data_IF_759795200402
#
_entry.id   IF_759795200402
#
_cell.length_a   1.000
_cell.length_b   1.000
_cell.length_c   1.000
_cell.angle_alpha   90.00
_cell.angle_beta   90.00
_cell.angle_gamma   90.00
#
_symmetry.space_group_name_H-M   'P 1'
#
loop_
_entity.id
_entity.type
_entity.pdbx_description
1 polymer ?
#
# COMPACT_ATOMS: atom_id res chain seq x y z
N UNK A 1 3.86 -26.48 -3.05
CA UNK A 1 2.42 -25.42 -3.30
C UNK A 1 2.92 -24.81 -4.29
N UNK A 2 1.96 -24.03 -5.38
CA UNK A 2 2.08 -23.27 -6.41
C UNK A 2 2.48 -22.16 -5.94
N UNK A 3 3.56 -21.16 -6.05
CA UNK A 3 3.67 -19.54 -5.72
C UNK A 3 2.50 -18.79 -6.17
N UNK A 4 1.60 -19.52 -7.56
CA UNK A 4 0.67 -18.44 -7.99
C UNK A 4 -0.62 -18.68 -7.19
N UNK A 5 -0.82 -19.85 -6.54
CA UNK A 5 -1.65 -20.09 -5.31
C UNK A 5 -1.71 -18.92 -4.48
N UNK A 6 -0.57 -18.80 -3.37
CA UNK A 6 0.11 -17.72 -2.56
C UNK A 6 -0.36 -16.40 -2.60
N UNK A 7 0.41 -16.71 -4.07
CA UNK A 7 -0.07 -15.01 -4.73
C UNK A 7 -1.17 -14.40 -5.08
N UNK A 8 -1.82 -15.41 -5.51
CA UNK A 8 -3.16 -14.94 -5.26
C UNK A 8 -4.07 -15.25 -3.88
N UNK A 9 -3.60 -15.95 -3.37
CA UNK A 9 -4.46 -16.23 -1.97
C UNK A 9 -3.40 -14.64 -1.43
N UNK A 10 -2.82 -14.21 -0.94
CA UNK A 10 -2.13 -12.75 -0.69
C UNK A 10 -2.92 -11.81 -0.74
N UNK A 11 -2.62 -11.43 -2.30
CA UNK A 11 -4.03 -10.77 -3.25
C UNK A 11 -5.13 -10.22 -2.64
N UNK A 12 -5.90 -11.75 -3.20
CA UNK A 12 -7.53 -11.83 -2.12
C UNK A 12 -7.42 -11.20 -0.69
N UNK A 13 -6.33 -11.45 -0.07
CA UNK A 13 -6.48 -11.14 1.41
C UNK A 13 -6.45 -9.77 1.60
N UNK A 14 -4.98 -9.45 0.98
CA UNK A 14 -5.06 -7.70 1.11
C UNK A 14 -6.35 -7.02 0.68
N UNK A 15 -6.76 -7.50 -0.71
CA UNK A 15 -8.36 -6.72 -1.08
C UNK A 15 -9.02 -7.02 -0.22
N UNK A 16 -9.66 -8.27 0.23
CA UNK A 16 -10.48 -8.04 1.63
C UNK A 16 -10.52 -7.80 2.34
N UNK A 17 -9.36 -7.23 3.23
CA UNK A 17 -9.08 -6.58 4.36
C UNK A 17 -9.38 -4.99 4.16
N UNK A 18 -8.98 -4.26 2.89
CA UNK A 18 -8.91 -3.33 2.45
C UNK A 18 -10.27 -2.96 2.41
N UNK A 19 -11.44 -4.14 1.75
CA UNK A 19 -12.79 -4.27 1.73
C UNK A 19 -13.27 -4.44 3.02
N UNK A 20 -12.91 -4.87 4.32
CA UNK A 20 -13.65 -5.27 5.51
C UNK A 20 -14.28 -3.93 6.08
N UNK A 21 -15.67 -3.83 6.14
CA UNK A 21 -16.54 -2.55 6.37
C UNK A 21 -16.44 -3.59 7.51
N UNK A 22 -16.15 -2.37 9.00
CA UNK A 22 -15.94 -2.71 10.09
C UNK A 22 -17.62 -2.26 10.67
N UNK A 23 -18.55 -3.06 11.30
CA UNK A 23 -20.02 -1.78 11.34
C UNK A 23 -19.77 -1.59 12.79
N UNK A 24 -18.95 -1.80 13.74
CA UNK A 24 -18.90 -0.92 15.11
C UNK A 24 -17.03 -0.03 14.72
N UNK A 25 -18.03 1.35 14.42
CA UNK A 25 -17.41 2.49 14.58
C UNK A 25 -17.54 2.93 15.64
N UNK A 26 -16.71 3.33 16.86
CA UNK A 26 -16.87 4.23 18.02
C UNK A 26 -17.05 6.15 17.54
N UNK A 27 -15.70 6.76 16.39
CA UNK A 27 -15.35 7.60 16.62
C UNK A 27 -16.00 7.90 15.00
N UNK A 28 -16.03 9.36 14.31
CA UNK A 28 -16.17 9.60 13.39
C UNK A 28 -14.98 9.39 12.43
N UNK A 29 -15.16 8.19 11.44
CA UNK A 29 -13.76 7.91 10.60
C UNK A 29 -12.87 8.88 9.88
N UNK A 30 -13.51 9.91 9.72
CA UNK A 30 -12.92 11.47 9.31
C UNK A 30 -11.96 11.63 10.32
N UNK A 31 -12.22 12.11 11.17
CA UNK A 31 -11.28 12.51 12.61
C UNK A 31 -10.44 11.66 12.67
N UNK A 32 -10.20 10.40 12.76
CA UNK A 32 -9.51 9.34 13.05
C UNK A 32 -8.40 9.29 11.72
N UNK A 33 -8.97 9.77 10.62
CA UNK A 33 -8.07 9.55 9.30
C UNK A 33 -7.26 11.01 9.37
N UNK A 34 -7.76 12.13 8.96
CA UNK A 34 -7.25 13.19 9.23
C UNK A 34 -5.95 13.20 11.20
N UNK A 35 -6.32 12.80 12.01
CA UNK A 35 -5.29 12.78 12.76
C UNK A 35 -4.23 11.86 12.45
N UNK A 36 -4.69 10.75 12.03
CA UNK A 36 -3.41 9.40 11.50
C UNK A 36 -2.47 10.10 10.40
N UNK A 37 -2.98 11.16 9.51
CA UNK A 37 -2.29 11.62 8.72
C UNK A 37 -1.41 12.89 8.95
N UNK A 38 -1.94 13.93 9.38
CA UNK A 38 -1.37 14.64 10.07
C UNK A 38 -0.36 14.13 11.30
N UNK A 39 -0.66 13.40 11.85
CA UNK A 39 0.28 12.52 12.72
C UNK A 39 1.51 11.93 12.40
N UNK A 40 1.11 11.22 10.64
CA UNK A 40 2.20 10.69 9.87
C UNK A 40 3.21 11.95 9.06
N UNK A 41 2.16 12.72 8.83
CA UNK A 41 3.18 13.71 8.17
C UNK A 41 4.35 14.54 9.52
N UNK A 42 3.75 14.68 10.60
CA UNK A 42 4.72 15.44 11.78
C UNK A 42 6.11 14.84 12.61
N UNK A 43 5.44 13.61 11.67
CA UNK A 43 6.38 12.34 12.54
C UNK A 43 7.53 12.13 11.40
N UNK A 44 7.39 11.97 10.33
CA UNK A 44 8.10 11.48 8.98
C UNK A 44 8.99 13.17 8.90
N UNK A 45 8.29 14.40 8.91
CA UNK A 45 9.08 15.74 9.07
C UNK A 45 9.98 16.09 9.94
N UNK A 46 9.98 15.93 11.28
CA UNK A 46 10.44 16.62 12.89
C UNK A 46 10.71 15.47 12.95
N UNK A 47 12.09 15.60 13.47
CA UNK A 47 13.10 14.89 14.19
C UNK A 47 12.84 14.90 15.77
N UNK A 48 11.81 15.23 16.29
CA UNK A 48 10.85 14.81 17.44
C UNK A 48 10.99 13.98 18.31
N UNK A 49 11.64 12.49 19.18
CA UNK A 49 11.08 12.17 19.96
C UNK A 49 9.98 12.18 20.54
N UNK A 50 9.26 13.08 20.82
CA UNK A 50 8.27 13.26 21.19
C UNK A 50 7.25 12.87 20.49
N UNK A 51 6.97 13.41 18.95
CA UNK A 51 6.16 13.17 18.18
C UNK A 51 6.45 11.73 17.67
N UNK A 52 7.55 11.00 17.75
CA UNK A 52 7.33 9.44 17.71
C UNK A 52 6.48 8.90 18.94
N UNK A 53 6.83 9.26 19.96
CA UNK A 53 5.84 8.63 21.14
C UNK A 53 4.44 8.21 21.11
N UNK A 54 4.55 9.64 20.90
CA UNK A 54 2.88 10.40 20.20
C UNK A 54 2.14 9.48 19.23
N UNK A 55 2.64 9.32 18.25
CA UNK A 55 2.87 8.24 16.78
C UNK A 55 2.30 7.04 17.46
N UNK A 56 3.45 6.07 18.48
CA UNK A 56 3.47 4.92 18.64
C UNK A 56 2.05 4.99 20.28
N UNK A 57 1.82 5.40 20.85
CA UNK A 57 0.84 6.00 21.65
C UNK A 57 -0.38 5.82 20.96
N UNK A 58 -0.61 6.51 19.97
CA UNK A 58 -1.89 6.72 18.91
C UNK A 58 -2.00 5.36 18.41
N UNK A 59 -1.46 4.82 17.67
CA UNK A 59 -1.21 3.83 16.96
C UNK A 59 -1.62 2.03 17.92
N UNK A 60 -1.05 2.05 19.30
CA UNK A 60 -1.36 1.44 20.45
C UNK A 60 -2.78 1.26 20.63
N UNK A 61 -3.15 2.69 21.14
CA UNK A 61 -4.42 2.78 21.07
C UNK A 61 -5.93 2.08 20.29
N UNK A 62 -5.14 2.32 18.88
CA UNK A 62 -5.77 2.08 17.35
C UNK A 62 -5.97 0.68 17.35
N UNK A 63 -5.14 -0.06 17.70
CA UNK A 63 -4.73 -1.66 17.74
C UNK A 63 -5.68 -2.16 18.56
N UNK A 64 -5.73 -1.38 20.17
CA UNK A 64 -6.37 -2.05 21.19
C UNK A 64 -7.89 -1.88 20.83
N UNK A 65 -8.62 -0.85 20.26
CA UNK A 65 -10.11 -0.58 20.12
C UNK A 65 -10.26 -1.33 19.03
N UNK A 66 -9.92 -1.44 17.67
CA UNK A 66 -10.23 -2.53 16.56
C UNK A 66 -10.12 -3.21 16.19
N UNK A 67 -8.87 -3.67 16.93
CA UNK A 67 -8.40 -5.41 17.14
C UNK A 67 -8.15 -5.62 15.23
N UNK A 68 -7.07 -4.42 14.73
CA UNK A 68 -6.76 -5.28 13.50
C UNK A 68 -6.03 -6.83 13.23
N UNK A 69 -6.10 -7.42 11.99
CA UNK A 69 -5.35 -8.81 12.01
C UNK A 69 -3.78 -8.51 11.69
N UNK A 70 -3.12 -8.59 12.94
CA UNK A 70 -1.90 -8.93 13.01
C UNK A 70 -0.91 -8.87 11.91
N UNK A 71 -1.42 -10.04 11.34
CA UNK A 71 -0.66 -11.25 10.20
C UNK A 71 -0.49 -9.82 9.18
N UNK A 72 -1.30 -9.05 8.72
CA UNK A 72 -1.11 -8.22 7.30
C UNK A 72 -0.47 -6.73 8.14
N UNK A 73 -0.53 -6.29 9.28
CA UNK A 73 0.68 -5.16 10.08
C UNK A 73 1.88 -5.88 9.85
N UNK A 74 2.53 -7.03 10.45
CA UNK A 74 3.72 -7.73 9.95
C UNK A 74 4.08 -7.50 8.82
N UNK A 75 2.80 -8.67 7.92
CA UNK A 75 3.38 -8.43 6.08
C UNK A 75 4.12 -6.57 5.61
N UNK A 76 3.22 -5.98 6.39
CA UNK A 76 3.42 -4.16 6.08
C UNK A 76 5.16 -4.08 6.61
N UNK A 77 4.64 -4.25 7.93
CA UNK A 77 6.24 -3.87 8.19
C UNK A 77 7.34 -4.94 8.20
N UNK A 78 7.34 -6.10 7.87
CA UNK A 78 8.50 -6.94 6.71
C UNK A 78 9.07 -6.09 5.58
N UNK A 79 7.88 -5.66 4.89
CA UNK A 79 8.05 -5.27 3.49
C UNK A 79 9.10 -3.83 3.53
N UNK A 80 8.50 -2.82 4.78
CA UNK A 80 9.04 -1.56 5.11
C UNK A 80 10.28 -1.57 5.39
N UNK A 81 10.63 -2.81 6.53
CA UNK A 81 12.03 -3.13 6.76
C UNK A 81 13.00 -3.30 5.63
N UNK A 82 12.32 -4.26 4.81
CA UNK A 82 13.42 -4.11 3.68
C UNK A 82 13.57 -3.12 2.77
N UNK A 83 12.42 -2.24 2.66
CA UNK A 83 12.81 -1.15 2.01
C UNK A 83 13.29 0.25 2.50
N UNK A 84 13.88 -0.15 4.00
CA UNK A 84 14.13 1.12 4.77
C UNK A 84 16.06 0.46 5.02
N UNK A 85 16.21 -1.24 5.16
CA UNK A 85 17.53 -1.27 5.17
C UNK A 85 17.98 -1.21 4.01
N UNK A 86 17.60 -1.49 2.26
CA UNK A 86 18.40 -0.71 1.25
C UNK A 86 18.96 0.28 1.16
N UNK A 87 18.08 1.60 1.21
CA UNK A 87 18.44 3.03 1.13
C UNK A 87 19.21 3.30 2.40
N UNK A 88 18.94 2.62 3.81
CA UNK A 88 19.67 2.80 4.89
C UNK A 88 21.45 2.52 5.02
N UNK A 89 21.63 1.01 4.22
CA UNK A 89 23.19 0.60 3.97
C UNK A 89 24.21 1.76 4.03
N UNK A 90 23.88 2.45 2.78
CA UNK A 90 25.18 3.49 2.45
C UNK A 90 25.33 4.30 3.75
N UNK A 91 24.46 4.53 4.72
CA UNK A 91 24.24 5.47 5.88
C UNK A 91 25.56 4.89 7.37
N UNK A 92 25.72 3.55 6.75
CA UNK A 92 26.67 2.59 7.37
C UNK A 92 28.02 3.34 7.40
N UNK A 93 28.29 3.43 5.96
CA UNK A 93 29.86 3.63 5.75
C UNK A 93 30.35 5.08 5.15
N UNK A 94 29.40 5.81 4.98
CA UNK A 94 29.32 7.15 4.26
C UNK A 94 29.19 8.32 5.69
N UNK A 95 30.24 9.41 5.67
CA UNK A 95 29.62 10.28 6.70
C UNK A 95 29.50 11.67 5.80
N UNK A 96 28.44 11.64 5.53
CA UNK A 96 27.65 12.79 4.86
C UNK A 96 27.54 14.11 5.87
N UNK A 97 29.22 15.22 5.41
CA UNK A 97 29.45 15.86 6.21
C UNK A 97 29.07 17.35 5.13
N UNK A 98 28.37 17.92 5.32
CA UNK A 98 28.24 19.34 4.40
C UNK A 98 29.33 19.53 3.43
N UNK A 99 30.74 19.08 3.72
CA UNK A 99 31.97 19.45 2.23
C UNK A 99 32.58 18.17 1.85
N UNK A 100 32.41 17.25 2.69
CA UNK A 100 33.01 16.29 1.85
C UNK A 100 32.33 14.66 2.37
N UNK A 101 32.15 13.76 1.87
CA UNK A 101 31.71 12.54 1.63
C UNK A 101 33.40 11.97 2.11
N UNK A 102 33.25 11.25 3.31
CA UNK A 102 34.12 10.48 3.94
C UNK A 102 33.65 9.30 4.31
N UNK A 103 35.10 8.34 3.20
CA UNK A 103 34.75 7.18 4.09
C UNK A 103 35.11 6.90 5.21
N UNK A 104 34.47 6.13 6.21
CA UNK A 104 35.07 5.83 7.61
C UNK A 104 33.56 5.24 8.34
N UNK A 105 34.21 3.90 7.77
CA UNK A 105 33.09 2.70 8.43
C UNK A 105 32.73 2.13 9.85
N UNK A 106 31.87 2.22 9.72
CA UNK A 106 31.03 1.69 11.27
C UNK A 106 31.89 3.17 12.55
N UNK A 107 31.33 4.42 12.06
CA UNK A 107 31.49 4.99 13.30
C UNK A 107 30.09 5.03 14.28
N UNK A 108 30.24 5.35 15.37
CA UNK A 108 29.22 5.71 16.13
C UNK A 108 28.45 6.56 15.85
N UNK A 109 28.25 7.73 15.34
CA UNK A 109 27.60 8.55 14.47
C UNK A 109 26.64 8.05 13.54
N UNK A 110 27.69 6.94 12.31
CA UNK A 110 27.12 6.34 11.26
C UNK A 110 26.14 5.39 11.53
N UNK A 111 26.31 4.80 12.72
CA UNK A 111 25.43 3.99 13.34
C UNK A 111 24.30 4.62 14.25
N UNK A 112 24.10 5.85 14.66
CA UNK A 112 22.85 6.22 15.03
C UNK A 112 22.44 7.27 14.22
N UNK A 113 22.91 7.84 12.86
CA UNK A 113 21.78 8.16 12.09
C UNK A 113 21.71 7.06 10.76
N UNK A 114 22.22 5.89 10.73
CA UNK A 114 21.11 4.61 10.06
C UNK A 114 20.23 3.88 11.53
N UNK A 115 20.38 3.93 12.70
CA UNK A 115 19.20 3.18 13.57
C UNK A 115 18.32 4.68 13.79
N UNK A 116 18.13 6.07 13.31
CA UNK A 116 17.48 7.17 13.26
C UNK A 116 16.61 7.21 12.08
N UNK A 117 17.28 6.51 10.85
CA UNK A 117 16.76 6.18 9.57
C UNK A 117 15.65 5.32 9.65
N UNK A 118 16.24 4.04 10.27
CA UNK A 118 15.49 2.72 10.13
C UNK A 118 14.19 2.92 11.21
N UNK A 119 14.45 3.66 12.58
CA UNK A 119 13.89 4.02 13.30
C UNK A 119 12.09 5.04 12.66
N UNK A 120 12.41 6.00 11.75
CA UNK A 120 11.62 7.18 11.11
C UNK A 120 11.06 6.32 9.98
N UNK A 121 11.26 5.51 9.51
CA UNK A 121 11.01 4.87 8.21
C UNK A 121 9.68 3.78 8.63
N UNK A 122 10.25 3.15 9.92
CA UNK A 122 9.33 2.34 10.46
C UNK A 122 8.13 2.56 11.53
N UNK A 123 8.64 4.26 12.28
CA UNK A 123 7.39 4.89 13.33
C UNK A 123 6.52 5.72 12.49
N UNK A 124 7.13 6.63 11.69
CA UNK A 124 6.39 7.69 10.92
C UNK A 124 5.16 7.33 10.11
N UNK A 125 5.47 5.99 9.23
CA UNK A 125 3.76 5.69 8.64
C UNK A 125 3.02 4.65 9.38
N UNK A 126 3.45 5.04 11.06
CA UNK A 126 2.64 3.37 11.59
C UNK A 126 0.85 4.17 11.92
N UNK A 127 0.84 5.88 12.41
CA UNK A 127 -0.57 5.88 12.88
C UNK A 127 -1.52 5.42 11.28
N UNK A 128 -1.27 5.82 10.15
CA UNK A 128 -1.71 6.16 9.16
C UNK A 128 -2.19 4.76 8.83
N UNK A 129 -1.13 3.31 8.70
CA UNK A 129 -1.59 2.26 8.33
C UNK A 129 -2.43 1.47 9.37
N UNK A 130 -2.21 1.92 10.32
CA UNK A 130 -3.18 1.16 11.16
C UNK A 130 -4.30 1.66 11.28
N UNK A 131 -4.74 2.74 10.86
CA UNK A 131 -6.02 3.37 10.89
C UNK A 131 -6.64 3.16 10.07
N UNK A 132 -5.98 2.54 8.51
CA UNK A 132 -5.70 2.44 7.23
C UNK A 132 -6.84 1.00 7.61
N UNK A 133 -5.79 -0.23 8.09
CA UNK A 133 -6.09 -1.12 8.53
C UNK A 133 -7.48 -1.45 9.00
N UNK A 134 -7.34 -0.81 10.41
CA UNK A 134 -8.56 -0.82 11.54
C UNK A 134 -10.06 -0.21 10.94
N UNK A 135 -10.44 0.43 9.80
CA UNK A 135 -11.42 0.88 10.01
C UNK A 135 -11.82 0.64 8.06
N UNK A 136 -10.35 -0.09 7.50
CA UNK A 136 -10.80 -0.59 5.81
C UNK A 136 -10.87 0.66 4.96
N UNK A 137 -10.79 1.02 3.94
CA UNK A 137 -10.55 2.18 2.73
C UNK A 137 -12.18 2.17 2.45
N UNK A 138 -13.28 1.27 2.51
CA UNK A 138 -14.74 1.78 2.40
C UNK A 138 -15.25 2.71 3.43
N UNK A 139 -14.95 2.29 4.39
CA UNK A 139 -15.50 3.70 5.71
C UNK A 139 -14.47 4.55 5.29
N UNK A 140 -13.73 4.90 5.22
CA UNK A 140 -12.89 5.90 4.79
C UNK A 140 -13.08 7.04 3.45
N UNK A 141 -13.47 6.22 2.58
CA UNK A 141 -14.18 6.70 1.16
C UNK A 141 -14.98 7.12 1.24
N UNK A 142 -16.08 6.79 1.97
CA UNK A 142 -17.40 7.28 2.41
C UNK A 142 -17.83 8.70 3.01
N UNK A 143 -16.99 8.89 3.84
CA UNK A 143 -16.64 9.84 4.85
C UNK A 143 -16.08 10.85 3.78
N UNK A 144 -14.96 10.35 2.91
CA UNK A 144 -14.20 11.86 2.45
C UNK A 144 -14.72 12.08 1.15
N UNK A 145 -15.82 11.09 0.84
CA UNK A 145 -17.04 11.97 -0.63
C UNK A 145 -18.34 12.73 0.12
N UNK A 146 -18.21 12.91 1.45
CA UNK A 146 -18.85 13.85 1.97
C UNK A 146 -18.12 16.04 1.56
N UNK A 147 -16.61 15.60 1.13
CA UNK A 147 -16.28 17.02 0.67
C UNK A 147 -16.56 16.77 -0.21
N UNK A 148 -17.00 18.10 -0.93
CA UNK A 148 -17.45 18.61 -2.21
C UNK A 148 -15.94 18.50 -3.38
N UNK A 149 -15.11 19.30 -2.82
CA UNK A 149 -14.11 18.68 -4.03
C UNK A 149 -13.57 17.84 -4.18
N UNK A 150 -12.95 16.62 -3.02
CA UNK A 150 -12.46 15.21 -3.15
C UNK A 150 -13.58 14.12 -3.46
N UNK A 151 -14.80 14.27 -4.12
CA UNK A 151 -15.88 13.63 -4.22
C UNK A 151 -15.39 12.77 -5.84
N UNK A 152 -15.10 13.50 -6.84
CA UNK A 152 -14.58 13.18 -7.87
C UNK A 152 -13.50 11.83 -7.75
N UNK A 153 -12.61 12.99 -7.32
CA UNK A 153 -11.06 11.94 -7.12
C UNK A 153 -11.66 10.71 -5.92
N UNK A 154 -12.19 10.31 -4.82
CA UNK A 154 -12.17 9.49 -4.18
C UNK A 154 -13.45 8.28 -5.24
N UNK A 155 -14.41 9.07 -6.12
CA UNK A 155 -14.97 8.01 -7.37
C UNK A 155 -13.84 7.53 -7.94
N UNK A 156 -12.47 7.76 -8.53
CA UNK A 156 -11.85 7.46 -9.32
C UNK A 156 -10.79 6.17 -8.68
N UNK A 157 -10.41 6.77 -7.40
CA UNK A 157 -9.68 5.77 -6.76
C UNK A 157 -10.73 4.60 -6.52
N UNK A 158 -11.81 4.54 -5.87
CA UNK A 158 -13.03 3.60 -6.04
C UNK A 158 -13.22 2.66 -7.39
N UNK A 159 -13.17 3.20 -7.84
CA UNK A 159 -13.28 2.42 -9.81
C UNK A 159 -11.89 2.01 -9.97
N UNK A 160 -10.29 2.45 -9.67
CA UNK A 160 -9.30 1.81 -9.76
C UNK A 160 -8.70 0.87 -8.47
N UNK A 161 -9.29 1.01 -7.57
CA UNK A 161 -9.31 -0.47 -6.71
C UNK A 161 -9.93 -1.37 -6.91
N UNK A 162 -11.32 -0.90 -7.40
CA UNK A 162 -12.16 -2.02 -8.22
C UNK A 162 -11.72 -3.01 -9.32
N UNK A 163 -10.55 -2.19 -10.04
CA UNK A 163 -10.26 -2.40 -11.63
C UNK A 163 -8.75 -3.28 -11.23
N UNK A 164 -7.91 -3.32 -10.07
CA UNK A 164 -6.97 -3.38 -9.80
C UNK A 164 -6.88 -5.47 -9.25
N UNK A 165 -8.03 -5.31 -8.48
CA UNK A 165 -8.83 -6.57 -7.62
C UNK A 165 -8.93 -7.60 -9.21
N UNK A 166 -9.79 -7.01 -10.02
CA UNK A 166 -10.19 -7.71 -11.16
C UNK A 166 -9.33 -8.03 -12.26
N UNK A 167 -8.18 -6.92 -12.27
CA UNK A 167 -7.10 -7.26 -12.99
C UNK A 167 -5.77 -8.14 -12.95
N UNK A 168 -5.94 -8.10 -11.49
CA UNK A 168 -4.62 -8.67 -10.50
C UNK A 168 -5.19 -10.31 -11.09
N UNK A 169 -6.67 -10.23 -10.40
CA UNK A 169 -7.21 -11.96 -10.43
C UNK A 169 -7.29 -12.45 -12.21
N UNK A 170 -7.32 -11.65 -13.43
CA UNK A 170 -7.25 -11.57 -14.61
C UNK A 170 -5.85 -12.47 -15.17
N UNK A 171 -5.31 -11.34 -14.89
CA UNK A 171 -3.26 -11.67 -15.48
C UNK A 171 -3.26 -12.95 -14.93
N UNK A 172 -3.40 -13.40 -13.24
CA UNK A 172 -3.02 -14.79 -12.69
C UNK A 172 -3.96 -15.91 -13.78
N UNK A 173 -4.62 -15.81 -14.06
CA UNK A 173 -5.41 -17.07 -15.18
C UNK A 173 -4.63 -17.02 -16.54
N UNK A 174 -4.26 -15.40 -16.80
CA UNK A 174 -3.76 -15.99 -18.27
C UNK A 174 -2.51 -16.34 -17.74
N UNK A 175 -1.52 -15.91 -16.96
CA UNK A 175 -0.18 -16.59 -16.52
C UNK A 175 -0.26 -18.02 -16.44
N UNK A 176 -1.47 -18.65 -15.74
CA UNK A 176 -1.57 -19.76 -15.53
C UNK A 176 -1.62 -20.63 -16.53
N UNK A 177 -2.66 -20.25 -17.31
CA UNK A 177 -3.02 -20.57 -18.77
C UNK A 177 -1.69 -20.68 -19.87
N UNK A 178 -0.78 -19.58 -19.58
CA UNK A 178 0.26 -19.95 -20.08
C UNK A 178 1.57 -20.77 -20.07
N UNK A 179 1.49 -20.91 -18.50
CA UNK A 179 2.50 -21.26 -17.91
C UNK A 179 2.04 -23.36 -18.37
N UNK A 180 0.81 -23.89 -18.17
CA UNK A 180 0.55 -24.74 -18.44
C UNK A 180 0.43 -25.35 -20.11
N UNK A 181 0.53 -24.22 -20.46
CA UNK A 181 0.94 -24.46 -22.15
C UNK A 181 2.69 -24.46 -23.13
N UNK A 182 3.37 -24.27 -21.88
CA UNK A 182 4.61 -24.22 -21.83
C UNK A 182 5.60 -25.38 -21.23
N UNK A 183 5.80 -26.35 -21.86
CA UNK A 183 6.30 -27.63 -21.70
C UNK A 183 7.70 -27.64 -21.11
N UNK A 184 8.93 -26.64 -21.32
CA UNK A 184 10.12 -25.77 -21.13
C UNK A 184 10.06 -25.04 -20.42
N UNK A 185 10.75 -25.15 -19.04
CA UNK A 185 10.81 -23.75 -17.94
C UNK A 185 12.58 -23.12 -18.35
N UNK A 186 12.32 -22.80 -19.70
CA UNK A 186 13.39 -22.17 -19.77
C UNK A 186 13.58 -20.19 -19.30
N UNK A 187 14.39 -19.68 -18.45
CA UNK A 187 14.27 -18.64 -17.93
C UNK A 187 13.83 -17.52 -19.51
N UNK A 188 14.90 -18.21 -19.99
CA UNK A 188 14.85 -16.86 -21.27
C UNK A 188 13.53 -16.51 -22.24
N UNK A 189 12.43 -17.72 -21.78
CA UNK A 189 11.03 -17.43 -22.33
C UNK A 189 10.00 -16.32 -21.22
N UNK A 190 10.57 -16.19 -20.17
CA UNK A 190 9.61 -15.59 -18.97
C UNK A 190 9.63 -14.10 -19.88
N UNK A 191 10.16 -13.55 -19.65
CA UNK A 191 10.03 -12.31 -20.71
C UNK A 191 8.48 -12.19 -22.01
N UNK A 192 9.10 -13.09 -22.79
CA UNK A 192 8.23 -13.04 -23.52
C UNK A 192 6.47 -13.69 -22.99
N UNK A 193 6.69 -14.72 -22.42
CA UNK A 193 5.59 -15.00 -22.08
C UNK A 193 5.11 -13.86 -21.10
N UNK A 194 5.90 -12.46 -20.22
CA UNK A 194 5.07 -11.38 -19.46
C UNK A 194 4.49 -10.46 -20.48
N UNK A 195 5.70 -10.57 -21.33
CA UNK A 195 5.08 -9.09 -22.56
C UNK A 195 3.74 -9.90 -23.41
N UNK A 196 3.95 -10.84 -23.37
CA UNK A 196 2.28 -11.00 -24.64
C UNK A 196 1.55 -10.88 -23.18
N UNK A 197 1.18 -11.52 -22.09
CA UNK A 197 0.45 -11.27 -20.93
C UNK A 197 -0.18 -9.87 -20.54
N UNK A 198 1.04 -8.70 -20.66
CA UNK A 198 0.54 -7.62 -20.63
C UNK A 198 -0.14 -7.15 -22.01
N UNK A 199 0.36 -7.59 -22.79
CA UNK A 199 -0.19 -6.82 -24.00
C UNK A 199 -1.62 -7.04 -24.64
N UNK A 200 -2.32 -8.79 -23.93
CA UNK A 200 -3.80 -9.05 -23.98
C UNK A 200 -4.36 -8.46 -22.70
N UNK A 201 -3.50 -8.37 -21.56
CA UNK A 201 -4.12 -7.68 -21.00
C UNK A 201 -4.44 -6.16 -20.51
N UNK A 202 -3.98 -5.27 -21.07
CA UNK A 202 -4.46 -4.31 -21.84
C UNK A 202 -5.48 -4.00 -22.92
N UNK A 203 -5.54 -4.78 -23.83
CA UNK A 203 -6.45 -4.93 -24.79
C UNK A 203 -7.98 -5.48 -24.09
N UNK A 204 -7.88 -6.10 -23.50
CA UNK A 204 -9.01 -6.50 -22.38
C UNK A 204 -9.33 -5.57 -20.96
N UNK A 205 -7.98 -4.76 -20.62
CA UNK A 205 -8.77 -3.36 -19.53
C UNK A 205 -9.33 -2.56 -20.46
N UNK A 206 -8.62 -2.13 -21.93
CA UNK A 206 -9.46 -1.14 -22.78
C UNK A 206 -10.98 -1.61 -22.77
N UNK A 207 -11.15 -3.22 -23.70
CA UNK A 207 -12.69 -3.28 -23.59
C UNK A 207 -13.61 -3.04 -22.84
N UNK A 208 -12.64 -3.75 -21.48
CA UNK A 208 -13.82 -3.36 -19.87
C UNK A 208 -13.91 -2.11 -19.64
N UNK A 209 -12.92 -0.83 -20.31
CA UNK A 209 -12.98 0.19 -19.67
C UNK A 209 -14.17 0.94 -20.73
N UNK A 210 -14.37 0.34 -21.93
CA UNK A 210 -15.31 1.17 -23.15
C UNK A 210 -16.86 0.95 -22.49
N UNK A 211 -16.77 -0.69 -21.96
CA UNK A 211 -17.63 -1.50 -21.55
C UNK A 211 -18.67 -0.57 -20.30
N UNK A 212 -17.61 -0.40 -19.70
CA UNK A 212 -18.32 0.14 -18.26
C UNK A 212 -18.47 1.51 -18.77
N UNK A 213 -18.08 2.60 -19.37
CA UNK A 213 -18.56 3.55 -19.73
C UNK A 213 -19.78 3.87 -20.67
N UNK A 214 -19.83 2.40 -21.19
CA UNK A 214 -21.22 2.76 -22.16
C UNK A 214 -21.95 2.28 -21.01
N UNK A 215 -21.91 1.72 -20.00
CA UNK A 215 -23.00 0.78 -18.98
C UNK A 215 -22.97 2.07 -17.99
N UNK A 216 -22.12 2.94 -17.94
CA UNK A 216 -22.38 4.09 -17.14
C UNK A 216 -23.51 5.26 -17.65
N UNK A 217 -23.17 5.38 -19.03
CA UNK A 217 -23.53 6.30 -19.58
C UNK A 217 -25.27 5.74 -19.96
N UNK A 218 -25.62 4.60 -19.83
CA UNK A 218 -26.90 3.82 -20.15
C UNK A 218 -27.88 4.04 -18.88
N UNK A 219 -27.13 4.44 -17.65
CA UNK A 219 -27.52 4.47 -16.32
C UNK A 219 -27.78 5.89 -16.20
N UNK A 220 -26.86 6.98 -16.66
CA UNK A 220 -26.95 8.40 -16.28
C UNK A 220 -27.91 9.08 -17.23
N UNK A 221 -29.20 9.56 -17.06
CA UNK A 221 -29.95 9.87 -17.71
C UNK A 221 -30.29 11.35 -17.89
N UNK A 222 -29.29 11.97 -16.73
CA UNK A 222 -29.00 13.23 -17.29
C UNK A 222 -28.32 13.95 -16.17
N UNK A 223 -27.29 14.71 -16.85
CA UNK A 223 -25.98 15.34 -15.74
C UNK A 223 -25.36 14.39 -14.92
N UNK A 224 -24.42 13.50 -15.00
CA UNK A 224 -23.53 13.06 -14.52
C UNK A 224 -22.13 13.12 -15.62
#
# INVERSE_FOLDING_TARGET
MSVLRDFLHNISRIFYELGIYREKIFINPLIIFLISLVLTIFSATFNMIMIWILSLIYSMIMIVIYRPHIKILRDIYILLFFLAVVPGTPLLFFEIDKQSITYDPLNINSIERFIMFLSRVLIAPTPFIVTIISLGWPVVSKELMKIPGLKKYIIYINMFLMLVRKISRTMIFMLAAREARIVRRDRKYIWRILTSAVGDMILQTNYFSRNTYNAYKSRCIREC
#
